data_IF_201652261593
#
_entry.id   IF_201652261593
#
_cell.length_a   1.000
_cell.length_b   1.000
_cell.length_c   1.000
_cell.angle_alpha   90.00
_cell.angle_beta   90.00
_cell.angle_gamma   90.00
#
_symmetry.space_group_name_H-M   'P 1'
#
loop_
_entity.id
_entity.type
_entity.pdbx_description
1 polymer ?
#
# COMPACT_ATOMS: atom_id res chain seq x y z
N UNK A 1 -2.63 -18.15 -0.67
CA UNK A 1 -2.45 -17.72 0.66
C UNK A 1 -3.28 -18.15 1.45
N UNK A 2 -2.58 -19.14 3.07
CA UNK A 2 -4.15 -19.70 3.31
C UNK A 2 -5.17 -18.40 4.21
N UNK A 3 -6.51 -18.76 4.39
CA UNK A 3 -7.25 -17.70 4.94
C UNK A 3 -6.93 -17.54 6.36
N UNK A 4 -6.52 -18.27 6.64
CA UNK A 4 -5.59 -17.91 8.09
C UNK A 4 -5.02 -17.00 8.20
N UNK A 5 -3.71 -17.13 7.44
CA UNK A 5 -2.84 -15.91 7.17
C UNK A 5 -3.33 -14.51 6.81
N UNK A 6 -3.95 -14.49 5.73
CA UNK A 6 -4.34 -13.53 5.60
C UNK A 6 -5.22 -12.96 6.24
N UNK A 7 -6.25 -13.02 7.29
CA UNK A 7 -6.90 -13.16 8.42
C UNK A 7 -6.01 -12.61 9.52
N UNK A 8 -5.07 -13.14 9.97
CA UNK A 8 -4.42 -12.58 10.80
C UNK A 8 -3.37 -11.10 10.56
N UNK A 9 -2.95 -11.45 9.05
CA UNK A 9 -2.31 -9.80 8.44
C UNK A 9 -3.67 -8.72 8.79
N UNK A 10 -4.98 -9.02 8.52
CA UNK A 10 -6.05 -8.14 7.84
C UNK A 10 -6.41 -7.84 9.74
N UNK A 11 -6.17 -8.82 10.71
CA UNK A 11 -6.31 -8.10 12.26
C UNK A 11 -4.97 -7.43 13.04
N UNK A 12 -3.66 -7.74 12.54
CA UNK A 12 -2.99 -7.22 12.49
C UNK A 12 -2.99 -5.40 12.36
N UNK A 13 -3.32 -5.15 10.91
CA UNK A 13 -3.58 -4.13 10.25
C UNK A 13 -4.61 -3.50 10.64
N UNK A 14 -5.58 -4.01 11.28
CA UNK A 14 -6.70 -3.15 12.07
C UNK A 14 -6.31 -2.65 13.49
N UNK A 15 -5.37 -3.83 13.95
CA UNK A 15 -5.28 -3.42 15.50
C UNK A 15 -4.15 -2.32 15.34
N UNK A 16 -3.34 -2.27 14.52
CA UNK A 16 -2.35 -1.02 14.90
C UNK A 16 -2.72 0.50 14.52
N UNK A 17 -1.65 1.27 14.90
CA UNK A 17 -1.40 2.75 15.28
C UNK A 17 -0.97 2.96 13.13
N UNK A 18 -1.26 3.64 12.99
CA UNK A 18 -0.86 4.38 11.22
C UNK A 18 -0.07 5.39 11.14
N UNK A 19 0.74 5.73 10.66
CA UNK A 19 1.39 7.23 10.17
C UNK A 19 1.14 7.50 9.37
N UNK A 20 0.93 8.49 8.57
CA UNK A 20 0.56 9.58 7.77
C UNK A 20 1.19 10.50 7.22
N UNK A 21 1.72 11.17 5.96
CA UNK A 21 2.77 12.60 6.08
C UNK A 21 1.32 12.93 5.18
N UNK A 22 0.72 14.10 5.18
CA UNK A 22 0.17 14.79 4.39
C UNK A 22 0.32 14.93 2.84
N UNK A 23 -0.28 14.92 1.80
CA UNK A 23 0.23 15.49 0.83
C UNK A 23 -0.06 16.94 0.81
N UNK A 24 0.73 17.49 -0.02
CA UNK A 24 0.68 19.01 -0.57
C UNK A 24 -0.99 18.76 -1.62
N UNK A 25 -0.94 18.18 -2.19
CA UNK A 25 -2.53 17.98 -3.03
C UNK A 25 -3.82 17.66 -2.37
N UNK A 26 -4.62 18.63 -2.35
CA UNK A 26 -5.52 17.90 -1.25
C UNK A 26 -6.35 17.08 -1.95
N UNK A 27 -6.20 16.99 -3.37
CA UNK A 27 -7.46 15.52 -4.07
C UNK A 27 -6.38 14.56 -4.18
N UNK A 28 -4.94 14.35 -3.22
CA UNK A 28 -4.13 12.89 -3.64
C UNK A 28 -5.14 11.83 -3.53
N UNK A 29 -5.56 12.05 -2.05
CA UNK A 29 -6.21 11.03 -1.54
C UNK A 29 -7.14 10.26 -2.43
N UNK A 30 -8.61 11.24 -3.13
CA UNK A 30 -9.11 11.12 -4.45
C UNK A 30 -9.03 10.05 -5.81
N UNK A 31 -7.58 10.87 -5.90
CA UNK A 31 -6.82 10.04 -7.13
C UNK A 31 -6.27 9.28 -6.49
N UNK A 32 -5.47 8.86 -5.71
CA UNK A 32 -4.18 7.70 -5.70
C UNK A 32 -4.73 6.54 -4.49
N UNK A 33 -5.49 7.16 -3.42
CA UNK A 33 -5.77 7.12 -2.18
C UNK A 33 -4.72 7.40 -0.93
N UNK A 34 -4.91 7.02 -0.22
CA UNK A 34 -4.07 7.06 1.47
C UNK A 34 -3.70 6.24 1.92
N UNK A 35 -1.89 6.19 1.61
CA UNK A 35 -0.53 6.01 2.36
C UNK A 35 -0.64 6.12 3.30
N UNK A 36 -0.35 4.79 3.93
CA UNK A 36 0.22 5.10 5.58
C UNK A 36 1.08 4.06 5.77
N UNK A 37 2.55 4.13 6.47
CA UNK A 37 3.79 3.70 6.99
C UNK A 37 3.47 3.35 8.61
N UNK A 38 4.12 1.73 8.21
CA UNK A 38 3.91 1.06 10.00
C UNK A 38 4.66 1.73 11.17
N UNK A 39 5.60 2.80 10.49
CA UNK A 39 6.16 3.35 11.44
C UNK A 39 6.39 5.01 11.45
N UNK A 40 6.50 5.71 12.77
CA UNK A 40 7.00 7.24 12.48
C UNK A 40 8.06 7.28 11.59
N UNK A 41 8.92 6.65 11.66
CA UNK A 41 10.17 6.80 11.11
C UNK A 41 10.49 6.41 9.49
N UNK A 42 9.44 4.89 9.64
CA UNK A 42 8.96 4.50 7.62
C UNK A 42 8.37 6.25 7.36
N UNK A 43 7.36 6.41 7.86
CA UNK A 43 6.74 7.81 7.21
C UNK A 43 7.56 8.91 6.83
N UNK A 44 8.56 8.99 7.85
CA UNK A 44 9.22 10.31 8.01
C UNK A 44 10.38 10.24 6.26
N UNK A 45 10.70 9.40 5.72
CA UNK A 45 10.97 9.21 4.44
C UNK A 45 10.48 9.58 3.04
N UNK A 46 8.87 9.71 3.80
CA UNK A 46 8.30 10.56 2.79
C UNK A 46 7.94 12.14 2.53
N UNK A 47 8.50 12.61 4.01
CA UNK A 47 7.64 13.65 4.38
C UNK A 47 7.35 13.83 5.84
N UNK A 48 7.45 15.08 6.79
CA UNK A 48 7.23 15.13 7.74
C UNK A 48 5.52 14.85 7.98
N UNK A 49 5.34 13.70 8.88
CA UNK A 49 4.20 13.01 9.49
C UNK A 49 3.44 14.05 10.19
N UNK A 50 2.14 13.74 10.49
CA UNK A 50 1.40 13.65 11.44
C UNK A 50 1.55 13.61 12.78
N UNK A 51 1.69 14.52 13.70
CA UNK A 51 2.23 14.13 15.39
C UNK A 51 1.68 13.09 16.24
N UNK A 52 0.13 12.31 15.67
CA UNK A 52 -0.71 11.49 15.90
C UNK A 52 -0.94 10.50 15.16
N UNK A 53 -0.74 8.91 15.34
CA UNK A 53 -0.93 8.14 14.08
C UNK A 53 -2.78 7.99 14.07
N UNK A 54 -2.91 7.64 12.87
CA UNK A 54 -4.43 7.39 12.76
C UNK A 54 -4.59 5.18 12.85
N UNK A 55 -6.11 5.40 13.37
CA UNK A 55 -6.92 4.25 13.29
C UNK A 55 -7.73 3.87 11.58
N UNK A 56 -7.17 2.85 11.04
CA UNK A 56 -7.76 2.29 9.75
C UNK A 56 -8.67 0.87 10.10
N UNK A 57 -9.32 0.47 9.30
CA UNK A 57 -10.30 -0.43 9.32
C UNK A 57 -10.63 -1.14 7.49
N UNK A 58 -9.89 -2.36 7.35
CA UNK A 58 -9.52 -3.07 6.18
C UNK A 58 -10.52 -4.79 6.39
N UNK A 59 -10.70 -4.97 5.39
CA UNK A 59 -12.22 -6.11 5.35
C UNK A 59 -10.94 -6.92 4.10
N UNK A 60 -11.24 -5.91 3.05
CA UNK A 60 -10.73 -6.59 1.76
C UNK A 60 -9.87 -6.29 0.85
N UNK A 61 -8.16 -6.38 1.74
CA UNK A 61 -7.37 -5.99 1.26
C UNK A 61 -6.81 -7.18 -0.31
N UNK A 62 -6.15 -6.21 -0.99
CA UNK A 62 -5.23 -7.10 -2.09
C UNK A 62 -3.77 -6.82 -1.02
N UNK A 63 -3.35 -8.25 -1.10
CA UNK A 63 -2.07 -8.50 -0.22
C UNK A 63 -0.74 -8.70 -0.99
N UNK A 64 0.08 -8.56 -1.44
CA UNK A 64 1.29 -8.66 -2.30
C UNK A 64 2.52 -8.41 -2.24
N UNK A 65 3.52 -8.62 -2.80
CA UNK A 65 4.82 -8.17 -3.38
C UNK A 65 4.41 -7.04 -4.45
N UNK A 66 5.01 -5.74 -4.77
CA UNK A 66 4.64 -5.02 -5.86
C UNK A 66 4.49 -5.89 -7.03
N UNK A 67 5.07 -6.76 -7.41
CA UNK A 67 4.99 -7.76 -9.07
C UNK A 67 3.98 -8.54 -8.57
N UNK A 68 3.20 -9.29 -7.41
CA UNK A 68 1.53 -10.05 -6.90
C UNK A 68 1.03 -8.77 -7.42
N UNK A 69 1.32 -7.67 -6.83
CA UNK A 69 -0.17 -6.27 -6.85
C UNK A 69 -0.05 -6.16 -8.54
N UNK A 70 0.50 -6.07 -9.10
CA UNK A 70 0.24 -5.64 -10.61
C UNK A 70 0.24 -6.64 -11.45
N UNK A 71 0.75 -7.61 -11.24
CA UNK A 71 -0.38 -8.84 -12.08
C UNK A 71 -1.42 -9.18 -11.42
N UNK A 72 -2.19 -9.08 -10.11
CA UNK A 72 -3.57 -8.96 -10.02
C UNK A 72 -3.99 -8.11 -10.43
N UNK A 73 -4.03 -6.85 -10.75
CA UNK A 73 -4.67 -5.34 -11.23
C UNK A 73 -4.46 -5.32 -12.29
N UNK A 74 -3.65 -5.88 -12.89
CA UNK A 74 -3.20 -5.63 -14.18
C UNK A 74 -2.91 -6.71 -15.28
N UNK A 75 -2.85 -8.08 -14.98
CA UNK A 75 -2.45 -9.28 -15.22
C UNK A 75 -1.17 -9.39 -15.49
N UNK A 76 -0.10 -8.28 -15.87
CA UNK A 76 1.52 -8.63 -15.92
C UNK A 76 1.90 -7.22 -14.79
N UNK A 77 3.26 -7.96 -14.95
CA UNK A 77 4.22 -7.07 -13.85
C UNK A 77 4.67 -5.73 -14.78
N UNK A 78 4.44 -4.47 -14.71
CA UNK A 78 5.15 -3.52 -15.08
C UNK A 78 6.29 -2.91 -15.39
N UNK A 79 6.48 -2.78 -16.30
CA UNK A 79 7.94 -2.14 -16.29
C UNK A 79 8.08 -0.68 -16.34
N UNK A 80 9.08 -0.81 -14.84
CA UNK A 80 9.62 0.61 -13.78
C UNK A 80 10.60 1.45 -14.98
N UNK A 81 10.46 2.72 -14.74
CA UNK A 81 11.67 3.27 -14.96
C UNK A 81 12.96 3.62 -14.52
N UNK A 82 13.92 3.33 -15.40
CA UNK A 82 15.47 3.54 -14.90
C UNK A 82 15.87 4.14 -14.06
N UNK A 83 15.79 4.09 -12.73
CA UNK A 83 16.04 5.03 -11.16
C UNK A 83 17.40 5.71 -11.87
N UNK A 84 18.64 5.94 -12.25
CA UNK A 84 19.55 6.30 -12.74
C UNK A 84 19.55 6.98 -13.86
N UNK A 85 19.03 7.19 -14.87
CA UNK A 85 18.62 7.58 -16.13
C UNK A 85 17.56 8.50 -16.21
N UNK A 86 16.10 8.16 -14.98
CA UNK A 86 14.85 9.14 -15.08
C UNK A 86 14.89 10.16 -14.38
N UNK A 87 15.16 11.53 -14.59
CA UNK A 87 14.97 12.39 -13.65
C UNK A 87 14.08 12.09 -12.49
N UNK A 88 14.30 12.83 -11.27
CA UNK A 88 13.20 12.66 -10.26
C UNK A 88 11.92 13.20 -10.10
N UNK A 89 12.02 14.17 -10.70
CA UNK A 89 10.41 14.70 -10.86
C UNK A 89 9.35 13.89 -12.41
N UNK A 90 9.94 13.12 -13.42
CA UNK A 90 9.38 12.18 -14.16
C UNK A 90 9.02 11.14 -13.06
N UNK A 91 10.29 10.42 -12.25
CA UNK A 91 9.76 9.51 -11.39
C UNK A 91 8.76 9.41 -10.66
N UNK A 92 9.01 10.71 -9.91
CA UNK A 92 7.54 10.63 -8.94
C UNK A 92 6.54 10.98 -9.59
N UNK A 93 6.29 11.89 -11.20
CA UNK A 93 5.07 11.82 -11.77
C UNK A 93 4.28 10.48 -12.48
N UNK A 94 5.66 9.36 -13.09
CA UNK A 94 5.31 8.45 -12.92
C UNK A 94 4.42 7.50 -11.95
N UNK A 95 5.27 7.58 -11.06
CA UNK A 95 4.98 6.61 -9.53
C UNK A 95 3.28 7.31 -9.29
N UNK A 96 2.91 8.61 -9.32
CA UNK A 96 1.65 9.32 -8.79
C UNK A 96 0.64 8.70 -10.22
N UNK A 97 1.06 8.92 -11.53
CA UNK A 97 0.32 8.14 -12.61
C UNK A 97 -0.31 6.01 -12.25
N UNK A 98 1.11 5.58 -11.84
CA UNK A 98 0.70 4.03 -11.24
C UNK A 98 -0.16 3.94 -10.22
N UNK A 99 -0.14 4.98 -8.93
CA UNK A 99 -0.69 4.73 -7.59
C UNK A 99 -2.30 5.18 -8.06
N UNK A 100 -2.51 6.01 -8.87
CA UNK A 100 -4.02 6.20 -9.57
C UNK A 100 -4.70 5.50 -10.16
N UNK A 101 -3.67 4.39 -11.38
CA UNK A 101 -3.90 3.57 -11.90
C UNK A 101 -4.72 2.26 -10.87
N UNK A 102 -3.60 1.81 -9.94
CA UNK A 102 -3.88 0.61 -8.98
C UNK A 102 -4.67 1.02 -8.12
N UNK A 103 -4.96 2.30 -7.61
CA UNK A 103 -6.27 2.60 -7.06
C UNK A 103 -7.35 1.84 -7.83
N UNK A 104 -7.53 2.56 -9.49
CA UNK A 104 -8.52 2.80 -9.81
C UNK A 104 -8.88 0.96 -10.13
N UNK A 105 -7.98 0.56 -10.27
CA UNK A 105 -7.96 -1.03 -10.72
C UNK A 105 -8.45 -2.45 -9.76
N UNK A 106 -8.28 -1.55 -8.48
CA UNK A 106 -8.17 -2.17 -6.89
C UNK A 106 -9.48 -2.08 -6.71
N UNK A 107 -10.37 -0.81 -6.74
CA UNK A 107 -11.14 -0.60 -6.45
C UNK A 107 -12.66 -0.99 -7.39
N UNK A 108 -12.20 -1.11 -8.54
CA UNK A 108 -13.12 -1.97 -9.64
C UNK A 108 -13.30 -3.38 -9.47
N UNK A 109 -11.95 -4.22 -9.10
CA UNK A 109 -11.92 -5.55 -8.21
C UNK A 109 -12.46 -5.79 -6.98
N UNK A 110 -12.71 -4.62 -6.09
CA UNK A 110 -13.74 -5.00 -5.32
C UNK A 110 -12.98 -4.57 -3.63
N UNK A 111 -11.92 -4.29 -3.97
CA UNK A 111 -10.59 -4.18 -2.70
C UNK A 111 -10.92 -3.13 -2.39
N UNK A 112 -10.65 -2.84 -0.84
CA UNK A 112 -10.89 -1.88 -0.16
C UNK A 112 -9.33 -0.77 0.70
N UNK A 113 -8.07 -2.03 0.29
CA UNK A 113 -6.98 -1.48 0.39
C UNK A 113 -6.21 -2.12 -0.75
N UNK A 114 -4.86 -1.57 -0.69
CA UNK A 114 -3.17 -2.21 -1.06
C UNK A 114 -2.62 -2.29 0.01
N UNK A 115 -2.36 -3.70 -0.12
CA UNK A 115 -1.18 -4.55 0.93
C UNK A 115 0.07 -4.29 0.40
N UNK A 116 1.02 -3.80 0.17
CA UNK A 116 2.63 -4.24 0.21
C UNK A 116 3.65 -4.20 0.98
N UNK A 117 3.93 -5.70 0.11
CA UNK A 117 5.36 -6.41 1.09
C UNK A 117 5.85 -6.49 0.86
N UNK A 118 7.24 -6.68 1.27
CA UNK A 118 8.96 -6.64 0.82
C UNK A 118 8.48 -8.17 0.02
N UNK A 119 9.32 -8.36 -1.13
CA UNK A 119 9.33 -9.82 -1.68
C UNK A 119 9.43 -11.19 -0.70
N UNK A 120 10.48 -10.81 -0.17
CA UNK A 120 10.95 -11.43 1.41
C UNK A 120 9.42 -12.08 2.13
N UNK A 121 8.94 -10.79 2.85
CA UNK A 121 8.39 -10.71 3.75
C UNK A 121 6.51 -11.71 3.24
N UNK A 122 6.37 -10.88 1.87
CA UNK A 122 5.35 -11.92 1.68
C UNK A 122 5.39 -13.03 1.02
N UNK A 123 6.61 -13.76 0.88
CA UNK A 123 6.99 -15.06 0.59
C UNK A 123 6.97 -16.22 1.98
N UNK A 124 7.42 -15.24 2.99
CA UNK A 124 7.08 -16.01 4.86
C UNK A 124 6.43 -15.93 5.06
N UNK A 125 5.38 -14.28 4.79
CA UNK A 125 3.67 -14.64 5.15
C UNK A 125 2.86 -15.91 4.55
N UNK A 126 3.23 -16.33 3.07
CA UNK A 126 2.72 -16.55 1.92
C UNK A 126 3.31 -18.49 2.47
N UNK A 127 4.22 -18.71 2.81
CA UNK A 127 4.25 -20.04 3.30
C UNK A 127 4.29 -20.44 4.34
N UNK A 128 4.85 -19.52 5.68
CA UNK A 128 4.91 -20.12 6.74
C UNK A 128 4.14 -19.29 8.06
N UNK A 129 3.10 -18.20 7.08
CA UNK A 129 2.24 -17.35 7.78
C UNK A 129 3.20 -16.23 8.75
N UNK A 130 4.21 -16.26 8.83
CA UNK A 130 5.16 -15.10 9.76
C UNK A 130 4.97 -13.40 9.41
N UNK A 131 4.01 -13.24 10.07
CA UNK A 131 3.61 -11.72 10.00
C UNK A 131 4.58 -10.79 9.75
N UNK A 132 4.86 -9.73 8.57
CA UNK A 132 6.05 -8.86 8.31
C UNK A 132 5.55 -7.83 9.45
N UNK A 133 6.69 -7.21 9.81
CA UNK A 133 6.86 -6.05 10.47
C UNK A 133 6.92 -4.25 10.03
N UNK A 134 7.14 -4.52 8.81
CA UNK A 134 7.21 -3.46 7.77
C UNK A 134 6.11 -4.01 6.79
N UNK A 135 4.65 -2.73 6.60
CA UNK A 135 4.16 -3.02 6.09
C UNK A 135 3.29 -1.49 5.14
N UNK A 136 3.63 -1.31 4.05
CA UNK A 136 3.28 -0.21 3.11
C UNK A 136 1.35 -0.45 2.97
N UNK A 137 0.94 0.43 3.94
CA UNK A 137 -0.61 -0.07 3.12
C UNK A 137 -1.29 1.61 2.20
N UNK A 138 -1.88 1.18 1.38
CA UNK A 138 -3.08 2.30 0.83
C UNK A 138 -4.93 1.90 0.40
N UNK A 139 -4.98 2.51 1.51
CA UNK A 139 -6.68 2.81 1.84
C UNK A 139 -6.98 3.47 0.05
N UNK A 140 -7.90 2.49 -0.43
CA UNK A 140 -8.09 3.08 -1.76
C UNK A 140 -9.90 3.42 -2.04
N UNK A 141 -10.48 2.86 -1.11
CA UNK A 141 -12.08 3.08 -0.27
C UNK A 141 -12.24 3.15 0.92
N UNK A 142 -12.50 4.16 1.54
CA UNK A 142 -13.52 3.95 2.67
C UNK A 142 -14.26 3.24 2.99
N UNK A 143 -13.96 2.05 4.12
CA UNK A 143 -14.93 0.97 4.63
C UNK A 143 -15.56 1.73 5.75
N UNK A 144 -17.08 1.80 5.16
CA UNK A 144 -18.16 2.37 6.45
C UNK A 144 -17.66 1.32 7.41
N UNK A 145 -17.73 2.30 8.54
CA UNK A 145 -17.58 1.92 10.14
C UNK A 145 -18.87 1.41 10.77
#
# INVERSE_FOLDING_TARGET
MKKAYRQALIARINCKDWWHVPPVDPQAYQKRGKFYASTFREAEFWGRPLDMPERVRVENPLIGDESHVEKALFGKALRHPDLDKTPHANLVAWRFRLDARMKKAAVAKGYDAIVILSRSGFQKLRTQGRLPLSIELNIVRATRA
#
